data_IF_478340250331
#
_entry.id   IF_478340250331
#
_cell.length_a   1.000
_cell.length_b   1.000
_cell.length_c   1.000
_cell.angle_alpha   90.00
_cell.angle_beta   90.00
_cell.angle_gamma   90.00
#
_symmetry.space_group_name_H-M   'P 1'
#
loop_
_entity.id
_entity.type
_entity.pdbx_description
1 polymer ?
#
# COMPACT_ATOMS: atom_id res chain seq x y z
N UNK A 1 -12.91 -18.28 -17.98
CA UNK A 1 -14.10 -17.88 -17.31
C UNK A 1 -14.92 -16.25 -17.53
N UNK A 2 -15.80 -15.84 -17.83
CA UNK A 2 -16.42 -14.42 -18.08
C UNK A 2 -17.01 -14.25 -16.55
N UNK A 3 -17.21 -14.65 -15.59
CA UNK A 3 -17.67 -14.35 -14.56
C UNK A 3 -17.16 -15.14 -13.21
N UNK A 4 -16.72 -14.82 -12.44
CA UNK A 4 -16.56 -15.20 -10.46
C UNK A 4 -17.38 -14.64 -9.75
N UNK A 5 -17.60 -15.53 -8.61
CA UNK A 5 -18.15 -15.11 -7.45
C UNK A 5 -17.07 -15.74 -6.59
N UNK A 6 -16.94 -14.75 -5.42
CA UNK A 6 -16.15 -14.99 -4.25
C UNK A 6 -16.45 -14.47 -3.13
N UNK A 7 -16.97 -15.48 -2.20
CA UNK A 7 -17.58 -15.16 -0.70
C UNK A 7 -16.31 -15.44 0.28
N UNK A 8 -16.41 -14.74 0.96
CA UNK A 8 -15.64 -15.35 2.34
C UNK A 8 -16.14 -15.32 3.36
N UNK A 9 -16.01 -15.93 4.49
CA UNK A 9 -16.81 -15.76 5.77
C UNK A 9 -16.15 -15.88 6.86
N UNK A 10 -15.63 -14.92 7.87
CA UNK A 10 -14.96 -15.71 9.10
C UNK A 10 -15.96 -15.18 10.45
N UNK A 11 -15.48 -15.96 11.17
CA UNK A 11 -15.92 -16.29 12.62
C UNK A 11 -14.93 -15.74 13.85
N UNK A 12 -15.33 -15.14 14.72
CA UNK A 12 -14.14 -14.73 15.25
C UNK A 12 -14.95 -14.95 16.85
N UNK A 13 -14.06 -15.80 17.44
CA UNK A 13 -14.37 -16.67 18.24
C UNK A 13 -14.28 -15.95 20.18
N UNK A 14 -14.01 -15.22 19.69
CA UNK A 14 -13.31 -13.58 20.76
C UNK A 14 -14.32 -12.87 20.91
N UNK A 15 -14.93 -12.20 20.03
CA UNK A 15 -16.00 -11.38 20.15
C UNK A 15 -17.38 -11.97 19.49
N UNK A 16 -17.13 -13.54 19.27
CA UNK A 16 -18.56 -13.94 18.78
C UNK A 16 -19.40 -13.26 17.70
N UNK A 17 -18.94 -12.32 16.38
CA UNK A 17 -19.38 -12.16 15.39
C UNK A 17 -18.84 -12.71 14.09
N UNK A 18 -19.68 -12.50 13.48
CA UNK A 18 -19.90 -12.95 12.15
C UNK A 18 -19.68 -11.66 10.62
N UNK A 19 -18.39 -12.12 10.13
CA UNK A 19 -18.09 -11.25 8.92
C UNK A 19 -18.02 -11.82 7.55
N UNK A 20 -18.29 -11.04 6.87
CA UNK A 20 -17.80 -11.41 5.22
C UNK A 20 -18.13 -10.75 4.33
N UNK A 21 -17.66 -11.27 3.49
CA UNK A 21 -17.67 -10.29 1.65
C UNK A 21 -18.01 -11.44 0.74
N UNK A 22 -18.54 -10.49 -0.01
CA UNK A 22 -19.06 -11.49 -0.97
C UNK A 22 -19.16 -10.25 -2.17
N UNK A 23 -18.43 -11.04 -3.53
CA UNK A 23 -17.75 -10.20 -4.39
C UNK A 23 -18.09 -11.22 -5.69
N UNK A 24 -18.93 -10.59 -6.79
CA UNK A 24 -18.99 -10.87 -7.90
C UNK A 24 -18.23 -9.96 -9.15
N UNK A 25 -17.34 -10.66 -9.99
CA UNK A 25 -16.96 -9.94 -11.16
C UNK A 25 -16.75 -10.81 -12.67
N UNK A 26 -16.98 -9.67 -13.78
CA UNK A 26 -17.26 -10.32 -14.87
C UNK A 26 -16.56 -9.27 -15.71
N UNK A 27 -16.27 -10.57 -16.11
CA UNK A 27 -14.89 -9.75 -17.54
C UNK A 27 -15.45 -10.14 -19.04
N UNK A 28 -15.63 -8.91 -19.39
CA UNK A 28 -16.68 -8.74 -20.84
C UNK A 28 -15.50 -8.50 -22.08
N UNK A 29 -14.06 -8.10 -21.87
CA UNK A 29 -13.31 -7.63 -22.91
C UNK A 29 -12.17 -7.96 -22.37
N UNK A 30 -11.79 -9.56 -22.22
CA UNK A 30 -10.18 -10.18 -21.93
C UNK A 30 -9.20 -9.61 -22.56
N UNK A 31 -9.56 -9.11 -23.21
CA UNK A 31 -7.89 -8.75 -24.77
C UNK A 31 -7.50 -7.36 -24.31
N UNK A 32 -8.39 -6.55 -23.10
CA UNK A 32 -8.44 -5.35 -23.21
C UNK A 32 -8.74 -4.60 -21.55
N UNK A 33 -8.68 -6.31 -20.48
CA UNK A 33 -8.64 -6.03 -19.66
C UNK A 33 -10.08 -5.74 -18.71
N UNK A 34 -10.84 -5.87 -19.24
CA UNK A 34 -12.50 -5.05 -19.36
C UNK A 34 -13.04 -5.88 -18.22
N UNK A 35 -12.92 -5.46 -17.28
CA UNK A 35 -13.70 -6.10 -16.09
C UNK A 35 -14.74 -5.08 -15.42
N UNK A 36 -16.02 -5.77 -14.80
CA UNK A 36 -16.39 -5.00 -13.72
C UNK A 36 -16.63 -6.20 -12.18
N UNK A 37 -16.41 -5.47 -11.13
CA UNK A 37 -16.92 -6.14 -9.60
C UNK A 37 -17.94 -5.27 -8.93
N UNK A 38 -18.18 -5.81 -8.34
CA UNK A 38 -19.44 -5.20 -7.47
C UNK A 38 -19.15 -6.72 -6.30
N UNK A 39 -18.73 -5.86 -5.09
CA UNK A 39 -19.08 -6.26 -3.66
C UNK A 39 -20.13 -5.45 -2.67
N UNK A 40 -20.04 -6.94 -2.15
CA UNK A 40 -20.84 -6.46 -0.63
C UNK A 40 -20.05 -7.21 0.67
N UNK A 41 -20.04 -6.26 1.81
CA UNK A 41 -19.15 -7.00 2.65
C UNK A 41 -19.27 -6.54 4.45
N UNK A 42 -18.69 -6.92 5.51
CA UNK A 42 -19.04 -6.51 6.46
C UNK A 42 -17.59 -7.23 6.97
N UNK A 43 -16.72 -6.23 7.45
CA UNK A 43 -15.21 -6.96 7.83
C UNK A 43 -14.43 -5.72 8.36
N UNK A 44 -13.05 -6.32 9.52
CA UNK A 44 -12.30 -5.06 9.77
C UNK A 44 -11.64 -5.17 8.71
N UNK A 45 -10.88 -3.88 8.52
CA UNK A 45 -10.32 -3.31 7.59
C UNK A 45 -9.25 -2.59 8.30
N UNK A 46 -7.74 -2.49 8.04
CA UNK A 46 -7.03 -1.81 8.19
C UNK A 46 -6.77 -0.37 8.32
N UNK A 47 -6.87 0.49 9.16
CA UNK A 47 -6.62 2.23 8.79
C UNK A 47 -5.78 2.49 8.05
N UNK A 48 -4.55 2.11 8.60
CA UNK A 48 -3.09 2.09 8.17
C UNK A 48 -2.72 0.52 7.24
N UNK A 49 -3.09 0.37 5.99
CA UNK A 49 -2.37 -0.69 5.62
C UNK A 49 -1.14 -1.18 5.14
N UNK A 50 -0.69 -0.02 5.79
CA UNK A 50 0.87 0.36 5.20
C UNK A 50 2.11 -0.23 6.75
N UNK A 51 1.37 -0.35 7.59
CA UNK A 51 1.66 -1.03 9.10
C UNK A 51 2.95 -1.71 9.18
N UNK A 52 4.06 -1.39 9.67
CA UNK A 52 4.94 -2.85 10.21
C UNK A 52 3.98 -4.12 10.34
N UNK A 53 4.92 -5.11 10.28
CA UNK A 53 4.29 -6.47 10.62
C UNK A 53 4.06 -6.56 12.06
N UNK A 54 4.47 -6.23 12.75
CA UNK A 54 3.76 -6.15 14.55
C UNK A 54 2.64 -5.36 14.75
N UNK A 55 2.12 -3.99 13.97
CA UNK A 55 1.47 -3.61 13.65
C UNK A 55 0.24 -4.19 12.82
N UNK A 56 0.26 -5.19 11.94
CA UNK A 56 -0.52 -5.52 11.37
C UNK A 56 -1.23 -6.68 12.47
N UNK A 57 -1.08 -7.26 13.56
CA UNK A 57 -1.37 -8.42 14.78
C UNK A 57 -1.80 -7.22 15.61
N UNK A 58 -1.49 -5.90 15.86
CA UNK A 58 -2.07 -4.86 16.81
C UNK A 58 -3.47 -4.56 16.44
N UNK A 59 -4.32 -4.66 17.27
CA UNK A 59 -5.99 -4.10 17.14
C UNK A 59 -6.51 -2.65 16.85
N UNK A 60 -5.64 -1.84 17.06
CA UNK A 60 -4.84 -0.12 17.02
C UNK A 60 -5.04 0.29 15.82
N UNK A 61 -5.10 -0.58 14.62
CA UNK A 61 -5.00 -0.30 13.80
C UNK A 61 -6.15 -0.81 12.58
N UNK A 62 -7.19 -1.34 13.65
CA UNK A 62 -8.05 -1.84 12.92
C UNK A 62 -9.56 -1.00 12.77
N UNK A 63 -10.75 -0.87 12.02
CA UNK A 63 -11.82 -0.30 11.60
C UNK A 63 -12.60 -1.26 11.44
N UNK A 64 -13.73 -1.31 11.60
CA UNK A 64 -15.13 -1.95 11.37
C UNK A 64 -15.64 -1.53 9.68
N UNK A 65 -15.76 -2.04 8.77
CA UNK A 65 -15.84 -1.36 7.56
C UNK A 65 -17.52 -1.92 6.78
N UNK A 66 -18.61 -1.97 7.25
CA UNK A 66 -19.75 -2.02 6.31
C UNK A 66 -19.89 -1.94 4.98
N UNK A 67 -19.93 -2.07 3.87
CA UNK A 67 -19.49 -1.81 2.55
C UNK A 67 -20.37 -2.10 0.98
N UNK A 68 -20.46 -1.42 0.62
CA UNK A 68 -20.78 -1.94 -1.05
C UNK A 68 -20.58 -0.96 -2.12
N UNK A 69 -19.21 -2.35 -2.49
CA UNK A 69 -18.36 -1.43 -4.00
C UNK A 69 -18.27 -1.93 -5.23
N UNK A 70 -18.33 -1.08 -6.08
CA UNK A 70 -18.28 -1.09 -7.78
C UNK A 70 -16.87 -0.80 -8.36
N UNK A 71 -16.65 -1.25 -8.83
CA UNK A 71 -15.39 -0.99 -9.91
C UNK A 71 -15.30 -1.21 -11.11
N UNK A 72 -14.89 -0.94 -12.28
CA UNK A 72 -14.85 -1.44 -13.35
C UNK A 72 -13.36 -0.77 -13.61
N UNK A 73 -12.66 -1.85 -14.70
CA UNK A 73 -11.19 -2.02 -15.56
C UNK A 73 -10.82 -2.17 -16.86
N UNK A 74 -10.56 -1.11 -17.65
CA UNK A 74 -10.32 -1.54 -19.04
C UNK A 74 -8.85 -0.75 -19.59
N UNK A 75 -8.17 -1.27 -20.13
CA UNK A 75 -7.01 -0.97 -21.15
C UNK A 75 -7.67 -0.36 -22.10
N UNK A 76 -7.85 0.90 -21.96
CA UNK A 76 -8.15 1.70 -23.46
C UNK A 76 -7.45 1.91 -24.51
N UNK A 77 -6.77 2.23 -24.40
CA UNK A 77 -4.96 1.92 -25.36
C UNK A 77 -4.21 1.09 -24.73
N UNK A 78 -3.51 0.40 -25.90
CA UNK A 78 -2.02 0.20 -25.23
C UNK A 78 -1.43 0.51 -24.08
N UNK A 79 -0.98 -0.13 -23.44
CA UNK A 79 -0.78 0.58 -21.58
C UNK A 79 -1.41 1.06 -20.93
N UNK A 80 -2.61 2.25 -21.00
CA UNK A 80 -3.05 2.83 -20.90
C UNK A 80 -4.35 2.36 -19.91
N UNK A 81 -3.93 2.06 -18.75
CA UNK A 81 -5.42 1.14 -17.84
C UNK A 81 -6.36 2.23 -17.41
N UNK A 82 -7.41 2.68 -17.33
CA UNK A 82 -8.46 3.26 -16.49
C UNK A 82 -9.24 2.49 -15.77
N UNK A 83 -9.69 2.83 -14.22
CA UNK A 83 -9.70 2.14 -13.38
C UNK A 83 -10.67 3.11 -12.37
N UNK A 84 -12.30 3.03 -12.71
CA UNK A 84 -13.23 4.00 -12.00
C UNK A 84 -13.85 3.05 -10.75
N UNK A 85 -13.98 3.44 -9.75
CA UNK A 85 -14.33 2.95 -8.76
C UNK A 85 -15.53 3.61 -7.69
N UNK A 86 -17.07 2.38 -7.25
CA UNK A 86 -17.44 3.52 -6.37
C UNK A 86 -16.94 2.86 -4.97
N UNK A 87 -17.14 3.72 -3.63
CA UNK A 87 -17.15 2.74 -2.16
C UNK A 87 -17.82 3.65 -1.67
N UNK A 88 -19.00 2.71 -1.37
CA UNK A 88 -19.90 3.11 0.31
C UNK A 88 -19.44 2.59 1.35
N UNK A 89 -19.21 3.16 2.55
CA UNK A 89 -18.91 2.55 3.72
C UNK A 89 -19.46 3.44 4.92
N UNK A 90 -19.87 2.22 5.67
CA UNK A 90 -20.22 2.59 7.04
C UNK A 90 -18.83 2.13 8.02
N UNK A 91 -18.23 3.02 8.67
CA UNK A 91 -17.42 3.14 9.25
C UNK A 91 -17.45 3.32 10.73
N UNK A 92 -16.76 2.18 12.04
CA UNK A 92 -16.89 2.23 12.82
C UNK A 92 -15.68 2.07 13.50
N UNK A 93 -15.72 2.15 15.23
CA UNK A 93 -14.55 1.82 15.95
C UNK A 93 -14.79 0.83 16.16
N UNK A 94 -13.51 -0.15 16.53
CA UNK A 94 -13.81 -1.24 17.16
C UNK A 94 -13.59 -1.22 18.49
N UNK A 95 -13.18 -0.04 19.51
CA UNK A 95 -13.22 -0.03 21.10
C UNK A 95 -14.48 -0.80 21.69
N UNK A 96 -15.14 -1.22 21.50
CA UNK A 96 -16.15 -1.73 21.99
C UNK A 96 -15.95 -3.19 21.55
N UNK A 97 -15.42 -3.77 21.03
CA UNK A 97 -15.05 -5.48 21.12
C UNK A 97 -14.16 -5.88 22.86
N UNK A 98 -14.65 -7.14 23.40
CA UNK A 98 -13.68 -7.65 24.01
C UNK A 98 -12.46 -8.02 23.43
N UNK A 99 -11.05 -7.31 24.00
CA UNK A 99 -9.87 -7.75 23.77
C UNK A 99 -9.42 -8.37 24.69
N UNK A 100 -8.40 -9.35 24.15
CA UNK A 100 -7.96 -10.38 25.02
C UNK A 100 -6.83 -10.07 25.83
N UNK A 101 -6.48 -9.90 27.25
CA UNK A 101 -5.61 -9.59 28.03
C UNK A 101 -4.15 -10.05 27.65
N UNK A 102 -3.27 -11.12 27.23
CA UNK A 102 -2.50 -11.31 26.18
C UNK A 102 -1.93 -10.23 25.54
N UNK A 103 -2.96 -9.90 24.47
CA UNK A 103 -2.29 -9.39 23.36
C UNK A 103 -1.88 -7.68 23.90
N UNK A 104 -2.64 -7.44 24.88
CA UNK A 104 -2.29 -6.11 25.52
C UNK A 104 -0.80 -6.06 26.25
N UNK A 105 -0.78 -7.25 26.92
CA UNK A 105 0.66 -7.48 27.49
C UNK A 105 1.85 -7.42 26.57
N UNK A 106 1.40 -8.03 25.10
CA UNK A 106 2.53 -8.31 24.00
C UNK A 106 2.21 -6.97 23.26
N UNK A 107 1.48 -6.30 22.86
CA UNK A 107 1.31 -5.20 22.04
C UNK A 107 1.26 -3.38 22.28
N UNK A 108 1.11 -3.79 23.90
CA UNK A 108 0.55 -2.37 24.40
C UNK A 108 -0.38 -1.68 24.01
N UNK A 109 0.52 -0.39 23.94
CA UNK A 109 -0.53 0.62 23.39
C UNK A 109 -0.95 0.51 21.99
N UNK A 110 -0.25 -0.40 21.13
CA UNK A 110 -0.72 -0.64 19.82
C UNK A 110 -1.86 -1.39 19.51
N UNK A 111 -2.02 -2.31 20.59
CA UNK A 111 -3.51 -3.04 20.94
C UNK A 111 -4.85 -2.32 20.48
N UNK A 112 -3.91 -0.68 21.75
CA UNK A 112 -5.31 -0.03 21.73
C UNK A 112 -6.36 0.91 20.47
N UNK A 113 -7.54 0.08 20.49
CA UNK A 113 -8.20 0.46 19.15
C UNK A 113 -8.20 2.05 19.48
N UNK A 114 -8.40 2.86 17.91
CA UNK A 114 -8.48 4.30 18.35
C UNK A 114 -10.28 4.70 18.31
N UNK A 115 -10.63 5.20 19.27
CA UNK A 115 -11.98 5.65 19.32
C UNK A 115 -12.58 6.67 18.19
N UNK A 116 -13.12 6.72 17.40
CA UNK A 116 -13.96 7.57 16.85
C UNK A 116 -15.33 7.18 16.34
N UNK A 117 -15.95 8.51 16.40
CA UNK A 117 -17.36 8.75 15.96
C UNK A 117 -17.97 7.62 14.88
N UNK A 118 -19.06 7.03 14.87
CA UNK A 118 -19.49 6.32 13.93
C UNK A 118 -19.81 7.19 12.41
N UNK A 119 -19.06 6.85 11.14
CA UNK A 119 -19.65 7.67 10.30
C UNK A 119 -19.49 6.88 8.75
N UNK A 120 -20.36 7.59 7.69
CA UNK A 120 -20.83 7.05 6.80
C UNK A 120 -19.87 7.80 5.68
N UNK A 121 -19.47 7.31 4.55
CA UNK A 121 -18.37 8.17 3.52
C UNK A 121 -19.10 7.28 1.96
N UNK A 122 -19.04 7.99 1.39
CA UNK A 122 -19.23 7.77 -0.17
C UNK A 122 -18.33 8.44 -1.09
N UNK A 123 -17.11 7.58 -1.78
CA UNK A 123 -15.87 7.58 -2.43
C UNK A 123 -16.25 7.27 -3.76
N UNK A 124 -15.68 8.06 -4.57
CA UNK A 124 -15.60 8.02 -6.22
C UNK A 124 -14.19 8.01 -6.60
N UNK A 125 -13.68 7.23 -6.99
CA UNK A 125 -12.31 6.96 -7.52
C UNK A 125 -12.18 7.02 -9.04
N UNK A 126 -11.24 7.65 -9.55
CA UNK A 126 -10.58 7.44 -10.84
C UNK A 126 -9.00 7.06 -10.87
N UNK A 127 -8.73 5.73 -11.63
CA UNK A 127 -6.42 5.51 -11.34
C UNK A 127 -6.81 5.09 -13.06
N UNK A 128 -6.05 5.75 -13.38
CA UNK A 128 -5.16 6.19 -14.57
C UNK A 128 -3.68 5.67 -14.66
N UNK A 129 -3.56 4.54 -15.15
CA UNK A 129 -2.38 4.28 -15.20
C UNK A 129 -1.44 4.07 -16.44
N UNK A 130 -0.29 4.62 -16.73
CA UNK A 130 0.09 4.40 -18.34
C UNK A 130 1.12 3.61 -18.01
N UNK A 131 1.58 3.17 -19.01
CA UNK A 131 3.07 2.46 -19.44
C UNK A 131 3.31 2.54 -20.64
N UNK A 132 4.33 3.42 -20.97
CA UNK A 132 4.68 3.62 -22.30
C UNK A 132 5.43 2.12 -22.87
N UNK A 133 5.25 2.26 -24.14
CA UNK A 133 5.62 0.89 -24.79
C UNK A 133 5.51 -0.45 -24.04
N UNK A 134 4.10 -0.67 -23.29
CA UNK A 134 3.99 -1.94 -22.86
C UNK A 134 3.74 -3.07 -23.57
N UNK A 135 4.61 -4.33 -23.81
CA UNK A 135 4.91 -5.27 -24.14
C UNK A 135 3.32 -6.38 -24.12
N UNK A 136 3.31 -6.93 -24.89
CA UNK A 136 1.89 -8.44 -24.44
C UNK A 136 2.46 -9.33 -25.40
N UNK A 137 2.23 -10.80 -24.87
CA UNK A 137 2.31 -11.78 -25.39
C UNK A 137 0.29 -12.40 -25.28
N UNK A 138 0.17 -12.48 -26.92
CA UNK A 138 -0.82 -13.40 -26.71
C UNK A 138 -0.49 -14.74 -26.55
N UNK A 139 -1.53 -15.51 -25.80
CA UNK A 139 -1.88 -17.21 -25.71
C UNK A 139 -3.19 -17.44 -25.86
N UNK A 140 -3.36 -18.21 -26.97
CA UNK A 140 -5.11 -18.14 -27.08
C UNK A 140 -5.48 -16.76 -26.95
N UNK A 141 -6.65 -16.75 -26.70
CA UNK A 141 -8.12 -15.85 -25.95
C UNK A 141 -7.14 -15.10 -24.66
N UNK A 142 -6.20 -15.32 -24.38
CA UNK A 142 -5.43 -14.35 -23.24
C UNK A 142 -3.75 -13.41 -23.57
N UNK A 143 -4.59 -11.95 -23.48
CA UNK A 143 -3.31 -11.08 -23.05
C UNK A 143 -2.48 -11.04 -22.06
N UNK A 144 -0.84 -11.20 -21.90
CA UNK A 144 -0.20 -11.24 -20.70
C UNK A 144 0.62 -9.88 -21.30
N UNK A 145 0.71 -9.13 -19.79
CA UNK A 145 1.46 -7.94 -20.43
C UNK A 145 2.82 -8.49 -19.75
N UNK A 146 3.92 -8.23 -20.61
CA UNK A 146 5.25 -8.60 -20.43
C UNK A 146 6.19 -7.32 -19.18
N UNK A 147 5.51 -6.12 -19.19
CA UNK A 147 6.22 -5.05 -18.77
C UNK A 147 6.58 -3.84 -19.96
N UNK A 148 6.91 -3.13 -19.19
CA UNK A 148 7.43 -2.00 -20.62
C UNK A 148 8.95 -1.19 -20.01
N UNK A 149 9.92 -1.24 -21.19
CA UNK A 149 10.78 -0.21 -20.74
C UNK A 149 10.57 1.08 -20.33
N UNK A 150 9.83 1.43 -19.99
CA UNK A 150 9.53 2.97 -19.45
C UNK A 150 8.93 3.12 -18.31
N UNK A 151 9.02 4.11 -17.58
CA UNK A 151 8.53 3.97 -16.36
C UNK A 151 7.05 3.77 -16.24
N UNK A 152 6.71 3.66 -15.31
CA UNK A 152 4.55 3.63 -14.84
C UNK A 152 4.54 5.06 -14.75
N UNK A 153 3.45 5.38 -14.59
CA UNK A 153 3.06 6.67 -14.53
C UNK A 153 1.60 6.52 -14.20
N UNK A 154 1.32 6.74 -12.52
CA UNK A 154 -0.22 6.82 -12.09
C UNK A 154 -0.79 7.93 -11.71
N UNK A 155 -2.15 8.37 -12.21
CA UNK A 155 -2.84 9.02 -11.62
C UNK A 155 -3.86 8.62 -11.11
N UNK A 156 -4.22 8.95 -9.44
CA UNK A 156 -5.55 8.63 -8.69
C UNK A 156 -5.67 9.79 -8.19
N UNK A 157 -7.11 10.21 -8.51
CA UNK A 157 -8.12 10.96 -8.12
C UNK A 157 -9.39 9.95 -6.85
N UNK A 158 -9.27 10.55 -6.08
CA UNK A 158 -10.60 10.12 -5.01
C UNK A 158 -11.18 11.23 -4.62
N UNK A 159 -12.39 11.60 -5.14
CA UNK A 159 -13.52 12.40 -4.31
C UNK A 159 -14.32 11.78 -2.96
N UNK A 160 -14.63 12.23 -1.92
CA UNK A 160 -15.43 11.90 -0.96
C UNK A 160 -16.57 12.58 -1.44
N UNK A 161 -17.84 12.64 -1.16
CA UNK A 161 -19.37 13.25 -1.93
C UNK A 161 -20.14 12.85 -0.67
N UNK A 162 -20.26 14.17 0.11
CA UNK A 162 -21.54 14.33 1.04
C UNK A 162 -22.93 14.57 0.47
N UNK A 163 -23.49 13.39 1.24
CA UNK A 163 -24.99 13.84 0.76
C UNK A 163 -25.21 12.27 0.05
N UNK A 164 -24.18 12.05 -0.61
CA UNK A 164 -24.45 10.72 -1.82
C UNK A 164 -25.07 9.27 -0.63
N UNK A 165 -26.19 8.60 -0.69
CA UNK A 165 -26.12 7.68 0.38
C UNK A 165 -26.18 7.96 1.48
N UNK A 166 -25.68 9.01 1.83
CA UNK A 166 -25.62 9.59 3.27
C UNK A 166 -24.23 9.53 3.88
N UNK A 167 -23.41 10.00 2.99
CA UNK A 167 -21.86 10.29 2.78
C UNK A 167 -21.76 11.37 3.62
N UNK A 168 -20.90 11.16 4.83
CA UNK A 168 -20.67 12.57 5.51
C UNK A 168 -19.20 13.77 5.62
N UNK A 169 -18.45 12.97 4.72
CA UNK A 169 -17.59 13.40 4.54
C UNK A 169 -17.11 13.68 2.81
N UNK A 170 -16.38 15.19 2.55
CA UNK A 170 -16.29 15.83 1.49
C UNK A 170 -14.83 16.06 1.12
N UNK A 171 -14.10 15.83 0.40
CA UNK A 171 -12.93 16.13 0.22
C UNK A 171 -12.89 15.52 -1.37
N UNK A 172 -11.19 16.20 -2.08
CA UNK A 172 -11.23 15.28 -2.96
C UNK A 172 -9.51 15.10 -2.87
N UNK A 173 -9.23 14.16 -2.84
CA UNK A 173 -7.62 13.51 -3.02
C UNK A 173 -7.08 13.64 -4.59
N UNK A 174 -5.81 13.97 -4.62
CA UNK A 174 -4.51 13.90 -6.27
C UNK A 174 -3.62 13.19 -5.54
N UNK A 175 -3.64 12.19 -6.49
CA UNK A 175 -2.08 11.62 -6.01
C UNK A 175 -1.74 11.23 -7.86
N UNK A 176 -0.48 11.79 -8.01
CA UNK A 176 0.85 11.17 -9.31
C UNK A 176 1.53 10.68 -8.26
N UNK A 177 2.29 9.58 -9.32
CA UNK A 177 3.41 8.76 -8.88
C UNK A 177 3.48 8.54 -10.25
N UNK A 178 5.31 8.47 -10.14
CA UNK A 178 6.22 7.63 -11.38
C UNK A 178 6.86 6.60 -10.40
N UNK A 179 7.47 5.63 -11.26
CA UNK A 179 7.94 4.11 -10.88
C UNK A 179 8.81 3.45 -11.65
N UNK A 180 9.88 3.06 -11.73
CA UNK A 180 10.35 2.14 -12.31
C UNK A 180 11.50 1.34 -12.04
N UNK A 181 11.65 0.04 -12.32
CA UNK A 181 12.41 -0.96 -12.11
C UNK A 181 13.59 -0.97 -13.23
N UNK A 182 14.95 -0.90 -13.03
CA UNK A 182 16.42 -0.95 -13.94
C UNK A 182 16.65 -2.03 -13.95
N UNK A 183 17.07 -2.69 -14.76
CA UNK A 183 17.74 -3.95 -14.68
C UNK A 183 18.96 -3.61 -15.73
N UNK A 184 19.96 -3.44 -14.69
CA UNK A 184 21.74 -3.46 -15.54
C UNK A 184 22.45 -4.60 -15.31
N UNK A 185 22.44 -5.29 -16.93
CA UNK A 185 22.93 -6.46 -16.59
C UNK A 185 24.59 -6.84 -16.07
N UNK A 186 25.35 -5.66 -15.50
CA UNK A 186 26.41 -5.62 -14.85
C UNK A 186 26.54 -5.14 -13.49
N UNK A 187 25.42 -4.58 -12.89
CA UNK A 187 25.40 -3.69 -11.77
C UNK A 187 24.31 -4.10 -10.92
N UNK A 188 23.31 -4.95 -11.40
CA UNK A 188 21.78 -5.30 -10.66
C UNK A 188 20.69 -4.58 -10.89
N UNK A 189 19.96 -4.40 -10.48
CA UNK A 189 18.40 -3.90 -10.35
C UNK A 189 18.32 -2.42 -9.76
N UNK A 190 17.82 -1.09 -10.08
CA UNK A 190 17.06 -0.76 -9.32
C UNK A 190 15.59 -0.28 -9.49
N UNK A 191 15.22 0.01 -8.19
CA UNK A 191 13.69 0.24 -7.95
C UNK A 191 13.19 1.31 -7.32
N UNK A 192 12.63 2.36 -8.20
CA UNK A 192 12.34 3.55 -7.81
C UNK A 192 10.53 3.97 -7.85
N UNK A 193 10.79 4.37 -7.04
CA UNK A 193 9.09 5.65 -7.37
C UNK A 193 9.40 7.03 -6.68
N UNK A 194 8.39 7.99 -7.15
CA UNK A 194 8.20 9.09 -7.02
C UNK A 194 7.20 9.52 -7.01
N UNK A 195 5.95 10.11 -6.14
CA UNK A 195 4.92 11.03 -5.81
C UNK A 195 4.53 12.27 -4.99
N UNK A 196 3.67 12.66 -5.62
CA UNK A 196 3.33 13.93 -4.90
C UNK A 196 1.99 14.02 -4.98
N UNK A 197 0.98 14.27 -4.18
CA UNK A 197 -0.10 14.19 -3.16
C UNK A 197 -0.83 15.28 -2.73
N UNK A 198 -2.09 15.23 -2.22
CA UNK A 198 -2.82 15.93 -1.27
C UNK A 198 -4.10 16.13 -1.52
N UNK A 199 -5.15 16.96 -0.56
CA UNK A 199 -6.14 16.84 -0.41
C UNK A 199 -6.93 18.33 -0.43
N UNK A 200 -7.80 18.71 -1.70
CA UNK A 200 -8.44 19.91 -1.74
C UNK A 200 -10.15 19.56 -0.98
N UNK A 201 -10.43 20.50 0.76
CA UNK A 201 -11.45 20.19 1.28
C UNK A 201 -11.57 21.60 1.73
N UNK A 202 -13.40 22.03 2.22
CA UNK A 202 -13.69 23.32 2.72
C UNK A 202 -12.53 23.54 3.74
N UNK A 203 -12.62 22.76 4.68
CA UNK A 203 -11.49 22.54 5.57
C UNK A 203 -10.83 21.38 6.30
N UNK A 204 -9.65 21.19 5.93
CA UNK A 204 -8.46 19.64 5.99
C UNK A 204 -9.02 18.77 7.21
N UNK A 205 -9.00 20.03 8.09
CA UNK A 205 -8.94 19.28 9.49
C UNK A 205 -10.34 18.91 10.02
N UNK A 206 -11.57 18.47 8.70
CA UNK A 206 -12.82 18.21 8.71
C UNK A 206 -12.32 16.98 7.96
N UNK A 207 -11.19 16.60 7.63
CA UNK A 207 -11.15 15.02 6.70
C UNK A 207 -10.94 14.05 8.03
N UNK A 208 -11.58 12.90 8.05
CA UNK A 208 -11.29 11.63 9.24
C UNK A 208 -10.01 11.24 8.91
N UNK A 209 -9.20 11.01 9.98
CA UNK A 209 -7.53 9.89 10.33
C UNK A 209 -7.72 9.35 9.42
N UNK A 210 -8.73 8.10 8.86
CA UNK A 210 -9.15 6.93 8.44
C UNK A 210 -8.60 7.21 6.93
N UNK A 211 -9.18 8.69 6.59
CA UNK A 211 -9.09 8.66 4.88
C UNK A 211 -7.75 9.29 4.10
N UNK A 212 -7.19 9.68 5.61
CA UNK A 212 -5.73 10.69 5.23
C UNK A 212 -4.89 9.33 4.34
N UNK A 213 -3.64 10.33 3.88
CA UNK A 213 -2.63 9.31 3.57
C UNK A 213 -1.43 9.22 4.50
N UNK A 214 -1.53 8.10 4.76
CA UNK A 214 -0.35 7.24 5.61
C UNK A 214 0.70 7.14 4.85
N UNK A 215 1.80 7.10 5.82
CA UNK A 215 3.51 6.99 5.24
C UNK A 215 3.79 5.20 5.48
N UNK A 216 4.33 4.66 5.10
CA UNK A 216 4.66 3.47 5.47
C UNK A 216 5.84 3.73 6.24
N UNK A 217 5.87 3.53 7.47
CA UNK A 217 7.59 3.23 8.27
C UNK A 217 7.67 2.23 8.47
N UNK A 218 8.97 1.68 9.34
CA UNK A 218 9.24 0.32 10.04
C UNK A 218 9.23 0.00 11.77
N UNK A 219 9.27 -0.96 11.94
CA UNK A 219 9.93 -1.25 13.26
C UNK A 219 10.75 -0.93 13.21
N UNK A 220 11.44 -0.96 14.44
CA UNK A 220 13.01 -0.82 14.98
C UNK A 220 13.36 -2.07 14.79
N UNK A 221 13.08 -3.37 14.89
CA UNK A 221 13.48 -4.56 14.41
C UNK A 221 13.65 -5.13 13.26
N UNK A 222 12.52 -4.23 12.75
CA UNK A 222 12.59 -5.48 11.18
C UNK A 222 12.66 -4.49 10.13
N UNK A 223 12.73 -4.35 8.90
CA UNK A 223 13.15 -3.99 7.87
C UNK A 223 11.95 -3.76 7.02
N UNK A 224 11.62 -3.16 7.10
CA UNK A 224 10.30 -2.80 5.55
C UNK A 224 10.48 -2.78 4.39
N UNK A 225 9.46 -3.17 3.47
CA UNK A 225 9.98 -3.10 1.81
C UNK A 225 10.39 -1.66 1.43
N UNK A 226 11.47 -1.37 1.50
CA UNK A 226 12.31 -0.41 0.60
C UNK A 226 11.46 0.32 -0.02
N UNK A 227 11.00 -0.36 -0.89
CA UNK A 227 10.42 0.07 -2.35
C UNK A 227 9.27 1.31 -2.24
N UNK A 228 8.58 1.02 -0.98
CA UNK A 228 7.71 1.98 -0.45
C UNK A 228 7.40 2.02 0.82
N UNK A 229 7.97 1.68 1.73
CA UNK A 229 8.54 2.14 3.16
C UNK A 229 9.98 3.04 3.86
N UNK A 230 9.21 3.85 4.89
CA UNK A 230 10.66 4.37 5.57
C UNK A 230 11.00 3.89 6.54
N UNK A 231 12.13 3.95 6.46
CA UNK A 231 12.88 2.74 8.07
C UNK A 231 12.78 3.15 9.24
N UNK A 232 13.12 5.08 9.21
CA UNK A 232 13.15 5.27 10.41
C UNK A 232 12.59 6.03 10.70
N UNK A 233 10.55 6.26 10.11
CA UNK A 233 9.83 7.02 10.29
C UNK A 233 8.57 6.10 11.20
N UNK A 234 8.27 6.68 11.92
CA UNK A 234 6.90 6.35 12.49
C UNK A 234 6.24 5.41 11.51
N UNK A 235 5.49 5.03 12.12
CA UNK A 235 4.32 4.01 11.23
C UNK A 235 3.04 4.87 11.26
N UNK A 236 2.80 6.00 12.10
CA UNK A 236 1.25 6.20 12.59
C UNK A 236 1.24 7.07 11.88
N UNK A 237 2.40 8.19 10.98
CA UNK A 237 2.28 9.62 10.75
C UNK A 237 1.42 9.33 9.24
N UNK A 238 0.58 10.42 9.49
CA UNK A 238 -0.72 10.13 8.24
C UNK A 238 -0.77 12.23 7.91
N UNK A 239 -1.02 12.50 7.26
CA UNK A 239 -1.15 13.84 6.85
C UNK A 239 -2.62 13.64 5.96
N UNK A 240 -3.35 15.02 5.66
CA UNK A 240 -4.57 15.31 4.38
C UNK A 240 -3.67 16.82 4.08
N UNK A 241 -2.19 17.06 4.16
CA UNK A 241 -1.90 18.03 3.40
C UNK A 241 -1.16 17.86 2.08
N UNK A 242 -0.50 18.89 1.26
CA UNK A 242 0.03 18.53 0.24
C UNK A 242 1.55 18.11 0.55
N UNK A 243 1.78 16.84 0.27
CA UNK A 243 3.46 15.74 0.24
C UNK A 243 3.32 15.28 -0.93
N UNK A 244 5.25 15.23 -0.81
CA UNK A 244 5.73 14.73 -2.06
C UNK A 244 6.35 13.23 -1.26
N UNK A 245 6.89 12.47 -2.16
CA UNK A 245 7.63 11.31 -1.40
C UNK A 245 8.33 10.31 -2.69
N UNK A 246 9.30 9.99 -1.97
CA UNK A 246 10.26 8.69 -2.79
C UNK A 246 10.88 7.94 -2.18
N UNK A 247 11.45 6.95 -3.11
CA UNK A 247 11.87 5.62 -2.83
C UNK A 247 13.14 5.40 -3.63
N UNK A 248 13.66 4.24 -3.29
CA UNK A 248 14.70 4.09 -3.91
C UNK A 248 15.85 2.80 -3.36
N UNK A 249 15.90 2.25 -4.10
CA UNK A 249 16.92 0.55 -3.64
C UNK A 249 17.61 0.19 -5.15
N UNK A 250 19.05 -0.40 -4.34
CA UNK A 250 19.40 -1.03 -5.83
C UNK A 250 20.58 -1.83 -5.27
N UNK A 251 19.72 -3.30 -6.09
CA UNK A 251 20.35 -4.81 -5.48
C UNK A 251 21.40 -4.76 -6.40
N UNK A 252 23.00 -4.86 -6.00
CA UNK A 252 24.10 -5.15 -6.70
C UNK A 252 23.82 -6.64 -7.30
N UNK A 253 23.96 -6.58 -8.74
CA UNK A 253 24.29 -7.88 -9.62
C UNK A 253 25.60 -8.70 -8.67
N UNK A 254 27.03 -8.24 -8.31
CA UNK A 254 28.52 -8.38 -8.30
C UNK A 254 28.82 -7.63 -6.96
N UNK A 255 29.15 -7.92 -6.03
CA UNK A 255 29.71 -7.50 -4.84
C UNK A 255 31.21 -7.55 -4.85
N UNK A 256 31.76 -6.99 -4.18
CA UNK A 256 33.16 -6.48 -4.02
C UNK A 256 33.62 -7.90 -2.96
N UNK A 257 32.43 -8.52 -1.87
CA UNK A 257 32.22 -9.55 -1.43
C UNK A 257 32.41 -10.73 -1.52
N UNK A 258 32.20 -10.95 -3.11
CA UNK A 258 32.19 -11.98 -3.75
C UNK A 258 34.27 -12.38 -3.74
N UNK A 259 34.81 -11.65 -3.38
CA UNK A 259 36.35 -12.10 -3.50
C UNK A 259 36.86 -12.84 -2.18
N UNK A 260 35.71 -12.45 -1.16
CA UNK A 260 35.63 -13.45 0.35
C UNK A 260 35.15 -14.72 -0.01
N UNK A 261 35.39 -15.93 0.18
CA UNK A 261 35.49 -17.63 0.34
C UNK A 261 34.14 -17.43 0.88
N UNK A 262 34.45 -16.83 2.28
CA UNK A 262 33.03 -17.27 2.91
C UNK A 262 31.54 -16.65 2.38
N UNK A 263 31.48 -15.46 2.24
CA UNK A 263 30.47 -14.67 1.50
C UNK A 263 29.85 -14.95 0.20
N UNK A 264 31.13 -14.77 -0.87
CA UNK A 264 30.42 -15.92 -2.21
C UNK A 264 29.67 -17.32 -1.76
N UNK A 265 30.07 -17.83 -0.77
CA UNK A 265 29.69 -19.38 -0.68
C UNK A 265 27.88 -18.73 -0.02
N UNK A 266 27.80 -17.85 0.49
CA UNK A 266 26.39 -17.57 1.06
C UNK A 266 25.42 -16.59 -0.36
N UNK A 267 26.01 -16.15 -1.02
CA UNK A 267 25.56 -15.57 -2.06
C UNK A 267 24.60 -14.23 -1.60
N UNK A 268 25.64 -13.49 -0.97
CA UNK A 268 25.13 -12.27 -0.59
C UNK A 268 24.72 -11.14 -1.55
N UNK A 269 23.89 -10.39 -1.50
CA UNK A 269 23.68 -9.05 -2.63
C UNK A 269 23.44 -8.69 -1.46
N UNK A 270 24.57 -7.00 -1.53
CA UNK A 270 24.81 -5.77 -1.34
C UNK A 270 23.56 -5.21 -1.83
N UNK A 271 22.97 -4.15 -0.82
CA UNK A 271 21.53 -3.35 -0.83
C UNK A 271 21.97 -2.07 -0.42
N UNK A 272 21.99 -0.99 -1.78
CA UNK A 272 22.03 0.17 -0.76
C UNK A 272 20.79 0.95 -1.49
N UNK A 273 20.01 2.36 -0.81
CA UNK A 273 18.77 2.81 -1.02
C UNK A 273 18.62 3.98 -0.24
N UNK A 274 17.70 4.53 -0.18
CA UNK A 274 17.19 5.58 0.82
C UNK A 274 15.36 6.28 0.24
N UNK A 275 15.09 7.08 0.91
CA UNK A 275 13.95 6.87 0.49
C UNK A 275 13.47 8.55 1.47
N UNK A 276 12.63 9.52 1.26
CA UNK A 276 12.12 10.52 2.11
C UNK A 276 10.79 10.81 1.30
N UNK A 277 10.23 12.23 2.27
CA UNK A 277 8.99 12.78 2.32
C UNK A 277 9.37 13.90 3.33
N UNK A 278 8.38 15.01 1.90
CA UNK A 278 8.09 16.48 2.39
C UNK A 278 6.67 16.76 2.90
N UNK A 279 6.11 17.48 3.76
CA UNK A 279 4.79 17.86 4.15
C UNK A 279 4.81 19.01 4.11
N UNK A 280 4.38 19.88 3.21
CA UNK A 280 4.44 21.12 2.53
C UNK A 280 3.96 22.33 4.05
N UNK A 281 2.89 22.04 4.48
CA UNK A 281 2.24 23.11 5.61
C UNK A 281 3.06 22.92 6.84
N UNK A 282 3.48 21.54 7.10
CA UNK A 282 4.64 21.87 8.46
C UNK A 282 5.95 22.12 8.00
N UNK A 283 6.24 22.42 7.38
CA UNK A 283 7.51 22.58 6.11
C UNK A 283 8.30 21.85 6.62
N UNK A 284 8.20 20.43 6.89
CA UNK A 284 9.03 19.05 7.49
C UNK A 284 9.43 18.41 6.46
N UNK A 285 10.50 18.16 6.26
CA UNK A 285 11.47 17.21 5.36
C UNK A 285 12.01 16.01 6.14
N UNK A 286 11.56 14.66 5.76
CA UNK A 286 12.13 13.50 6.40
C UNK A 286 13.05 12.57 5.73
N UNK A 287 14.45 12.35 5.38
CA UNK A 287 15.15 11.78 4.09
C UNK A 287 15.71 10.77 5.36
N UNK A 288 15.76 9.72 4.75
CA UNK A 288 17.00 8.37 5.01
C UNK A 288 17.85 8.16 3.99
N UNK A 289 18.98 7.24 4.18
CA UNK A 289 19.52 5.96 3.63
C UNK A 289 19.95 4.58 4.38
N UNK A 290 20.46 4.30 3.75
CA UNK A 290 20.56 2.64 4.23
C UNK A 290 21.64 2.04 2.98
N UNK A 291 22.23 1.16 4.05
CA UNK A 291 22.95 0.12 3.45
C UNK A 291 22.93 -1.08 4.17
N UNK A 292 23.23 -2.24 3.29
CA UNK A 292 22.59 -3.42 4.35
C UNK A 292 23.18 -4.71 2.86
N UNK A 293 22.95 -5.93 3.27
CA UNK A 293 23.33 -7.25 2.96
C UNK A 293 22.23 -7.94 3.03
N UNK A 294 21.59 -8.67 2.12
CA UNK A 294 20.87 -9.58 1.61
C UNK A 294 21.23 -11.13 1.43
N UNK A 295 20.90 -12.45 2.11
CA UNK A 295 21.27 -13.70 1.66
C UNK A 295 19.64 -14.31 1.03
N UNK A 296 19.88 -14.94 0.22
CA UNK A 296 19.22 -15.39 -0.15
C UNK A 296 19.17 -17.32 0.42
N UNK A 297 17.84 -17.53 0.73
CA UNK A 297 17.98 -18.70 1.34
C UNK A 297 16.63 -19.31 0.65
N UNK A 298 16.49 -20.63 1.00
CA UNK A 298 15.56 -21.93 0.67
C UNK A 298 14.93 -22.26 1.96
N UNK A 299 13.81 -22.25 2.29
CA UNK A 299 12.29 -22.35 3.45
C UNK A 299 11.37 -23.10 2.92
N UNK A 300 11.51 -24.37 3.11
CA UNK A 300 10.83 -25.42 2.42
C UNK A 300 11.25 -24.82 0.30
N UNK A 301 9.78 -25.17 -0.48
CA UNK A 301 9.44 -24.63 -1.56
C UNK A 301 9.90 -23.34 -1.94
N UNK A 302 9.85 -22.12 -0.80
CA UNK A 302 9.73 -21.04 -1.01
C UNK A 302 11.25 -20.05 -0.90
N UNK A 303 11.72 -19.48 -1.71
CA UNK A 303 12.86 -18.33 -1.91
C UNK A 303 12.54 -17.18 -1.09
N UNK A 304 13.21 -17.40 0.41
CA UNK A 304 13.26 -16.37 1.13
C UNK A 304 14.64 -15.62 1.46
N UNK A 305 14.47 -13.91 1.97
CA UNK A 305 15.87 -13.29 1.56
C UNK A 305 15.95 -12.75 2.72
N UNK A 306 16.76 -13.21 3.63
CA UNK A 306 17.42 -12.63 5.08
C UNK A 306 18.00 -11.24 5.04
N UNK A 307 17.52 -10.50 5.17
CA UNK A 307 18.82 -9.06 5.29
C UNK A 307 19.19 -8.27 6.42
N UNK A 308 20.34 -7.77 6.68
CA UNK A 308 20.41 -6.96 7.82
C UNK A 308 20.82 -5.74 7.19
N UNK A 309 20.29 -4.71 7.88
CA UNK A 309 20.16 -2.59 7.19
C UNK A 309 21.18 -2.24 8.35
N UNK A 310 22.08 -1.12 8.03
CA UNK A 310 21.78 -0.24 8.55
C UNK A 310 21.52 1.25 8.13
N UNK A 311 20.29 1.94 8.61
CA UNK A 311 19.62 3.04 8.75
C UNK A 311 20.07 3.91 9.17
N UNK A 312 20.37 5.39 8.54
CA UNK A 312 20.40 6.47 9.23
C UNK A 312 19.61 7.25 8.13
N UNK A 313 19.00 8.58 9.37
CA UNK A 313 17.95 9.58 9.59
C UNK A 313 18.82 11.08 8.55
N UNK A 314 18.83 11.18 8.37
CA UNK A 314 19.19 12.77 7.61
C UNK A 314 18.46 13.60 7.52
N UNK A 315 17.18 13.63 8.06
CA UNK A 315 16.10 14.81 7.83
C UNK A 315 15.72 14.82 9.77
N UNK A 316 15.12 16.06 10.03
CA UNK A 316 14.62 16.47 10.77
C UNK A 316 14.20 15.86 11.76
N UNK A 317 14.06 15.32 13.48
CA UNK A 317 12.60 14.82 13.99
C UNK A 317 11.45 15.13 13.75
N UNK A 318 10.43 14.10 13.71
CA UNK A 318 9.18 14.43 13.54
C UNK A 318 8.40 15.34 14.40
N UNK A 319 7.44 16.40 13.69
CA UNK A 319 7.02 17.45 14.25
C UNK A 319 6.09 17.42 15.57
#
# INVERSE_FOLDING_TARGET
>A
RRWEIRGDVDYGVVNQDVKGQLAWTYTYKPLKFGQVRLAVGDQYVQINSYEPILGTFARGNYARKISFSGSHRLEVRNGLYVRSSFDFAARRSIDNLRLEEWANDLFGELNQPQPFRPYTVSLLGLEVLYRPGQRYLMRGNRKIALGSPYPDFTLRLQQGVPGLLGGMVGFTSLRFEVSDNWEHPRWGYTRWSAGAGGFLARNLDSIRFIEHKFFRGSDQAIFSNPSNSLQALDSTYNTARPYLDFYGVHHFAHSPLDYLPLIKRLRATPVVGGGGMFVGEANWLHLEAYAGIEVPFRLWDQRVRYGMYWVRRLGEPTP
#
